data_IF_371150958059
#
_entry.id   IF_371150958059
#
_cell.length_a   1.000
_cell.length_b   1.000
_cell.length_c   1.000
_cell.angle_alpha   90.00
_cell.angle_beta   90.00
_cell.angle_gamma   90.00
#
_symmetry.space_group_name_H-M   'P 1'
#
loop_
_entity.id
_entity.type
_entity.pdbx_description
1 polymer ?
#
# COMPACT_ATOMS: atom_id res chain seq x y z
N UNK A 1 -0.87 41.01 -17.16
CA UNK A 1 -0.97 39.66 -16.72
C UNK A 1 -0.05 39.05 -16.49
N UNK A 2 0.60 39.28 -15.08
CA UNK A 2 1.42 38.47 -13.94
C UNK A 2 0.66 37.18 -14.15
N UNK A 3 1.52 36.29 -14.80
CA UNK A 3 1.16 34.58 -14.74
C UNK A 3 1.89 34.09 -13.06
N UNK A 4 0.48 34.14 -12.41
CA UNK A 4 0.52 33.71 -10.34
C UNK A 4 1.55 32.26 -10.72
N UNK A 5 2.58 32.71 -9.98
CA UNK A 5 3.90 31.48 -9.76
C UNK A 5 3.02 30.34 -8.84
N UNK A 6 2.45 29.19 -9.13
CA UNK A 6 2.01 28.36 -8.15
C UNK A 6 3.01 27.82 -7.05
N UNK A 7 2.07 28.02 -6.08
CA UNK A 7 3.33 27.81 -4.76
C UNK A 7 3.81 25.55 -5.11
N UNK A 8 4.78 25.71 -4.62
CA UNK A 8 5.19 23.81 -4.67
C UNK A 8 4.03 23.26 -4.18
N UNK A 9 3.09 23.59 -2.74
CA UNK A 9 2.23 23.25 -1.91
C UNK A 9 1.31 23.05 -2.96
N UNK A 10 0.78 23.86 -3.90
CA UNK A 10 -0.09 23.75 -4.92
C UNK A 10 -0.14 23.00 -6.28
N UNK A 11 1.14 23.27 -6.45
CA UNK A 11 1.27 22.01 -7.78
C UNK A 11 0.93 20.65 -7.38
N UNK A 12 1.74 20.36 -6.11
CA UNK A 12 1.99 19.10 -5.75
C UNK A 12 0.52 18.64 -5.15
N UNK A 13 -0.35 19.31 -5.03
CA UNK A 13 -1.69 19.20 -4.37
C UNK A 13 -2.82 19.24 -5.49
N UNK A 14 -2.23 19.70 -6.74
CA UNK A 14 -3.29 19.23 -8.02
C UNK A 14 -2.76 17.86 -8.29
N UNK A 15 -1.97 17.72 -8.51
CA UNK A 15 -1.00 16.63 -9.19
C UNK A 15 -2.05 15.21 -7.64
N UNK A 16 -2.12 15.37 -6.58
CA UNK A 16 -2.33 14.30 -5.63
C UNK A 16 -3.24 14.05 -5.27
N UNK A 17 -4.21 15.05 -5.50
CA UNK A 17 -5.76 15.36 -4.72
C UNK A 17 -6.59 14.43 -5.10
N UNK A 18 -6.59 13.64 -6.35
CA UNK A 18 -7.85 12.61 -6.68
C UNK A 18 -7.14 11.28 -6.37
N UNK A 19 -5.50 11.04 -5.98
CA UNK A 19 -5.07 9.76 -5.54
C UNK A 19 -5.32 10.03 -3.98
N UNK A 20 -4.81 11.15 -3.36
CA UNK A 20 -5.53 10.66 -1.68
C UNK A 20 -6.98 10.62 -1.62
N UNK A 21 -7.65 11.78 -2.27
CA UNK A 21 -9.26 11.36 -2.19
C UNK A 21 -9.70 9.99 -2.45
N UNK A 22 -9.43 9.60 -3.38
CA UNK A 22 -9.43 7.97 -3.70
C UNK A 22 -9.29 6.70 -2.76
N UNK A 23 -7.94 7.53 -1.87
CA UNK A 23 -7.30 6.42 -1.25
C UNK A 23 -7.96 6.67 0.65
N UNK A 24 -9.16 7.13 0.23
CA UNK A 24 -9.84 7.51 1.63
C UNK A 24 -9.64 8.77 2.81
N UNK A 25 -8.75 9.84 2.18
CA UNK A 25 -8.56 10.84 2.69
C UNK A 25 -9.86 12.09 2.07
N UNK A 26 -10.74 12.21 3.50
CA UNK A 26 -11.63 13.15 3.08
C UNK A 26 -11.53 14.70 2.38
N UNK A 27 -11.86 14.98 1.74
CA UNK A 27 -11.84 16.15 0.78
C UNK A 27 -11.91 17.71 1.54
N UNK A 28 -12.55 17.43 2.41
CA UNK A 28 -12.27 18.75 3.20
C UNK A 28 -11.12 19.01 4.56
N UNK A 29 -10.68 17.94 4.94
CA UNK A 29 -8.77 17.54 5.48
C UNK A 29 -8.23 18.29 4.27
N UNK A 30 -8.43 17.59 3.67
CA UNK A 30 -7.19 18.05 2.22
C UNK A 30 -7.41 19.53 1.75
N UNK A 31 -8.84 19.75 2.02
CA UNK A 31 -8.56 21.16 1.32
C UNK A 31 -8.49 22.12 2.42
N UNK A 32 -8.00 21.46 3.54
CA UNK A 32 -8.35 22.18 4.82
C UNK A 32 -6.73 22.71 4.84
N UNK A 33 -5.78 21.68 4.92
CA UNK A 33 -4.03 21.39 5.22
C UNK A 33 -4.14 22.69 3.36
N UNK A 34 -4.39 22.18 2.44
CA UNK A 34 -4.10 23.12 1.51
C UNK A 34 -4.44 24.93 1.93
N UNK A 35 -5.58 24.91 2.37
CA UNK A 35 -5.60 26.75 2.41
C UNK A 35 -4.85 27.01 3.64
N UNK A 36 -4.42 26.28 4.16
CA UNK A 36 -3.88 27.06 5.53
C UNK A 36 -2.14 26.41 5.70
N UNK A 37 -1.33 25.69 4.17
CA UNK A 37 -0.21 25.19 4.39
C UNK A 37 0.10 26.63 2.38
N UNK A 38 1.01 27.77 3.28
CA UNK A 38 1.20 28.67 2.08
C UNK A 38 3.01 28.67 1.86
N UNK A 39 3.83 27.95 2.70
CA UNK A 39 5.25 27.22 1.96
C UNK A 39 5.16 25.86 1.85
N UNK A 40 5.90 25.14 1.63
CA UNK A 40 6.29 23.54 1.68
C UNK A 40 6.35 23.15 3.13
N UNK A 41 7.09 23.75 4.62
CA UNK A 41 7.73 23.31 5.42
C UNK A 41 6.72 23.46 6.36
N UNK A 42 5.17 23.90 5.70
CA UNK A 42 4.06 23.96 6.41
C UNK A 42 3.36 22.62 6.43
N UNK A 43 3.52 22.00 5.06
CA UNK A 43 2.79 20.47 4.97
C UNK A 43 2.80 19.69 5.80
N UNK A 44 3.91 19.68 6.08
CA UNK A 44 3.74 18.39 7.14
C UNK A 44 3.05 18.73 8.61
N UNK A 45 3.02 19.41 9.26
CA UNK A 45 3.09 19.85 10.69
C UNK A 45 1.32 20.14 10.60
N UNK A 46 0.97 20.55 9.02
CA UNK A 46 -0.61 21.00 8.80
C UNK A 46 -1.65 19.62 8.59
N UNK A 47 -0.50 18.17 8.23
CA UNK A 47 -1.02 16.96 8.00
C UNK A 47 -1.36 16.43 9.73
N UNK A 48 0.09 16.67 10.12
CA UNK A 48 -0.13 16.07 11.84
C UNK A 48 -1.14 16.41 12.48
N UNK A 49 -1.16 17.41 12.70
CA UNK A 49 -2.52 18.41 13.02
C UNK A 49 -4.24 17.97 12.97
N UNK A 50 -3.90 17.41 11.61
CA UNK A 50 -5.75 16.60 11.10
C UNK A 50 -5.29 15.23 11.52
N UNK A 51 -3.85 14.40 11.41
CA UNK A 51 -4.00 13.63 12.02
C UNK A 51 -4.28 13.23 13.54
N UNK A 52 -3.64 14.09 13.86
CA UNK A 52 -4.04 14.53 15.56
C UNK A 52 -5.47 14.45 15.89
N UNK A 53 -6.36 15.01 15.38
CA UNK A 53 -7.80 15.17 14.99
C UNK A 53 -8.49 14.14 15.47
N UNK A 54 -7.89 13.53 14.09
CA UNK A 54 -8.81 11.98 13.95
C UNK A 54 -8.20 11.21 14.47
N UNK A 55 -6.65 11.17 15.43
CA UNK A 55 -6.85 10.12 16.67
C UNK A 55 -7.71 10.22 17.89
N UNK A 56 -7.85 11.62 17.90
CA UNK A 56 -8.83 11.76 19.30
C UNK A 56 -10.25 11.38 18.79
N UNK A 57 -10.43 11.29 17.95
CA UNK A 57 -12.05 10.93 17.56
C UNK A 57 -11.89 9.41 17.65
N UNK A 58 -11.00 8.61 16.96
CA UNK A 58 -11.05 7.17 16.98
C UNK A 58 -10.87 6.55 18.45
N UNK A 59 -9.77 7.40 19.15
CA UNK A 59 -9.72 7.14 20.79
C UNK A 59 -11.32 7.00 21.59
N UNK A 60 -11.91 8.11 20.69
CA UNK A 60 -13.19 8.25 21.82
C UNK A 60 -14.09 7.69 21.48
N UNK A 61 -14.31 6.92 19.68
CA UNK A 61 -15.02 6.44 19.66
C UNK A 61 -14.75 4.89 20.25
N UNK A 62 -13.52 3.90 20.33
CA UNK A 62 -13.31 3.29 21.36
C UNK A 62 -13.83 3.30 22.53
N UNK A 63 -13.42 4.17 23.25
CA UNK A 63 -13.64 4.60 24.55
C UNK A 63 -15.42 3.98 24.69
N UNK A 64 -16.29 4.79 23.75
CA UNK A 64 -17.56 4.51 23.74
C UNK A 64 -17.83 2.90 23.43
N UNK A 65 -16.86 2.05 22.91
CA UNK A 65 -17.37 0.67 22.53
C UNK A 65 -17.70 0.83 20.93
N UNK A 66 -17.46 2.14 20.30
CA UNK A 66 -17.72 2.08 18.74
C UNK A 66 -16.97 1.73 17.79
N UNK A 67 -16.68 0.59 17.23
CA UNK A 67 -15.52 -0.02 17.31
C UNK A 67 -15.17 0.13 15.57
N UNK A 68 -16.70 0.08 14.98
CA UNK A 68 -16.57 0.73 13.53
C UNK A 68 -16.02 2.00 13.19
N UNK A 69 -16.46 2.98 14.23
CA UNK A 69 -16.32 4.27 13.36
C UNK A 69 -14.57 4.55 14.26
N UNK A 70 -14.52 3.79 15.27
CA UNK A 70 -12.94 3.64 15.97
C UNK A 70 -11.80 3.47 14.87
N UNK A 71 -12.46 2.45 14.20
CA UNK A 71 -11.59 2.00 12.85
C UNK A 71 -11.24 3.03 11.85
N UNK A 72 -12.03 3.43 11.44
CA UNK A 72 -12.24 4.26 10.41
C UNK A 72 -11.37 5.94 10.69
N UNK A 73 -11.43 6.35 11.62
CA UNK A 73 -10.74 7.39 12.45
C UNK A 73 -9.25 6.78 12.64
N UNK A 74 -8.89 5.73 13.33
CA UNK A 74 -7.59 5.12 13.29
C UNK A 74 -7.23 5.48 11.97
N UNK A 75 -7.42 4.83 10.63
CA UNK A 75 -7.13 4.70 9.29
C UNK A 75 -7.01 5.87 8.82
N UNK A 76 -7.64 7.13 8.81
CA UNK A 76 -8.05 8.50 8.13
C UNK A 76 -6.54 9.03 9.01
N UNK A 77 -6.50 8.95 10.47
CA UNK A 77 -5.52 9.52 11.61
C UNK A 77 -4.07 8.55 10.90
N UNK A 78 -3.74 7.79 10.72
CA UNK A 78 -2.85 7.54 10.11
C UNK A 78 -1.91 7.40 8.71
N UNK A 79 -3.60 7.84 8.12
CA UNK A 79 -3.11 8.17 6.42
C UNK A 79 -2.65 9.82 6.72
N UNK A 80 -3.16 10.69 7.32
CA UNK A 80 -2.78 12.32 7.45
C UNK A 80 -1.68 12.05 8.22
N UNK A 81 -0.64 10.94 8.88
CA UNK A 81 0.33 11.10 9.27
C UNK A 81 1.61 10.83 8.17
N UNK A 82 0.70 9.88 7.47
CA UNK A 82 1.41 9.10 6.07
C UNK A 82 1.65 10.56 5.26
N UNK A 83 0.85 11.42 4.95
CA UNK A 83 0.63 12.45 3.44
C UNK A 83 1.48 13.16 4.32
N UNK A 84 1.69 13.37 5.20
CA UNK A 84 2.91 14.54 6.12
C UNK A 84 3.84 14.41 5.56
N UNK A 85 4.33 13.35 6.11
CA UNK A 85 5.74 12.67 5.37
C UNK A 85 5.93 12.66 3.79
N UNK A 86 4.76 12.27 3.05
CA UNK A 86 4.86 11.81 2.10
C UNK A 86 5.83 12.91 0.94
N UNK A 87 6.60 12.79 0.17
CA UNK A 87 7.38 13.74 -0.50
C UNK A 87 8.31 15.07 0.03
N UNK A 88 8.27 15.21 1.57
CA UNK A 88 8.14 16.08 2.62
C UNK A 88 9.57 15.97 3.18
N UNK A 89 10.77 16.86 3.04
CA UNK A 89 11.81 16.22 3.86
C UNK A 89 12.73 17.50 4.16
N UNK A 90 11.75 18.31 4.70
CA UNK A 90 12.32 20.01 4.88
C UNK A 90 12.57 19.48 7.08
N UNK A 91 12.23 18.64 7.15
CA UNK A 91 12.77 18.09 9.28
C UNK A 91 12.73 16.58 9.10
N UNK A 92 13.95 16.18 9.50
CA UNK A 92 13.99 14.55 9.62
C UNK A 92 13.54 14.11 10.67
N UNK A 93 13.23 14.64 11.83
CA UNK A 93 12.58 14.44 13.25
C UNK A 93 11.18 13.68 13.00
N UNK A 94 10.91 15.75 12.48
CA UNK A 94 9.47 15.76 12.26
C UNK A 94 9.12 14.03 11.12
N UNK A 95 9.53 13.61 10.34
CA UNK A 95 9.58 12.60 9.27
C UNK A 95 9.65 11.35 9.83
N UNK A 96 10.37 11.01 10.71
CA UNK A 96 10.37 10.00 11.03
C UNK A 96 9.39 9.90 12.34
N UNK A 97 8.97 10.71 13.48
CA UNK A 97 7.77 10.67 14.13
C UNK A 97 6.58 10.68 13.64
N UNK A 98 6.35 11.39 12.29
CA UNK A 98 5.12 11.15 11.54
C UNK A 98 5.21 9.48 11.30
N UNK A 99 5.98 9.03 10.46
CA UNK A 99 6.56 7.22 10.25
C UNK A 99 6.27 6.55 11.31
N UNK A 100 6.55 6.94 12.49
CA UNK A 100 6.01 6.26 13.87
C UNK A 100 4.70 6.21 14.38
N UNK A 101 4.39 7.13 14.38
CA UNK A 101 2.77 7.51 14.34
C UNK A 101 2.14 6.99 13.50
N UNK A 102 2.03 7.04 12.17
CA UNK A 102 1.21 6.74 10.72
C UNK A 102 1.07 4.81 11.35
N UNK A 103 2.31 4.54 11.44
CA UNK A 103 2.35 2.54 11.44
C UNK A 103 1.64 2.47 12.97
N UNK A 104 1.94 3.02 13.98
CA UNK A 104 1.18 2.67 15.34
C UNK A 104 0.02 3.09 15.09
N UNK A 105 -0.63 3.91 14.54
CA UNK A 105 -1.86 4.06 14.52
C UNK A 105 -2.73 3.42 13.35
N UNK A 106 -2.25 3.22 12.53
CA UNK A 106 -2.62 2.22 11.41
C UNK A 106 -2.71 0.90 12.06
N UNK A 107 -1.72 0.12 13.09
CA UNK A 107 -1.41 -1.24 13.66
C UNK A 107 -3.03 -1.03 14.49
N UNK A 108 -3.40 -0.40 15.28
CA UNK A 108 -4.88 0.05 16.27
C UNK A 108 -6.25 -0.06 15.47
N UNK A 109 -6.05 -0.02 13.68
CA UNK A 109 -7.19 -0.33 12.85
C UNK A 109 -7.27 -1.53 12.69
N UNK A 110 -6.42 -2.18 12.74
CA UNK A 110 -6.31 -3.73 11.72
C UNK A 110 -7.23 -4.57 12.32
N UNK A 111 -8.10 -4.77 13.81
CA UNK A 111 -8.30 -5.79 13.93
C UNK A 111 -9.74 -5.26 13.44
N UNK A 112 -10.51 -4.56 13.17
CA UNK A 112 -11.66 -3.87 13.20
C UNK A 112 -11.92 -3.33 11.36
N UNK A 113 -11.17 -3.80 10.79
CA UNK A 113 -10.99 -3.82 9.16
C UNK A 113 -12.01 -5.28 8.66
N UNK A 114 -12.48 -4.58 7.61
CA UNK A 114 -13.23 -5.70 7.07
C UNK A 114 -12.98 -6.05 5.57
N UNK A 115 -12.44 -7.56 5.12
CA UNK A 115 -11.74 -8.23 6.67
C UNK A 115 -10.62 -7.92 7.22
N UNK A 116 -10.49 -8.63 8.79
CA UNK A 116 -9.79 -7.65 9.30
C UNK A 116 -7.95 -7.81 8.85
N UNK A 117 -7.84 -7.11 9.23
CA UNK A 117 -5.84 -7.38 9.11
C UNK A 117 -5.34 -7.68 9.91
N UNK A 118 -4.10 -8.47 9.59
CA UNK A 118 -2.80 -9.15 10.99
C UNK A 118 -1.96 -8.46 10.33
N UNK A 119 -0.87 -8.32 11.29
CA UNK A 119 0.57 -7.87 10.85
C UNK A 119 1.56 -9.00 10.65
N UNK A 120 1.98 -8.86 9.58
CA UNK A 120 2.60 -10.34 9.02
C UNK A 120 4.19 -9.47 8.72
N UNK A 121 5.18 -10.21 9.32
CA UNK A 121 7.00 -10.17 8.58
C UNK A 121 7.68 -11.13 7.83
N UNK A 122 8.14 -10.60 6.95
CA UNK A 122 8.64 -11.42 5.64
C UNK A 122 10.15 -11.21 5.98
N UNK A 123 11.23 -11.61 5.68
CA UNK A 123 12.50 -11.88 5.92
C UNK A 123 13.05 -11.40 4.79
N UNK A 124 13.66 -10.31 4.23
CA UNK A 124 14.26 -10.34 3.11
C UNK A 124 15.66 -9.64 3.01
N UNK A 125 16.82 -10.27 2.75
CA UNK A 125 18.44 -9.28 2.95
C UNK A 125 18.80 -9.57 4.63
N UNK A 126 18.47 -10.30 5.20
CA UNK A 126 18.87 -10.20 6.45
C UNK A 126 17.96 -8.89 7.06
N UNK A 127 16.92 -8.57 6.76
CA UNK A 127 15.65 -7.42 7.56
C UNK A 127 14.56 -8.04 7.25
N UNK A 128 13.57 -7.31 8.31
CA UNK A 128 12.51 -8.25 8.35
C UNK A 128 11.19 -7.26 7.36
N UNK A 129 10.86 -7.32 6.58
CA UNK A 129 9.37 -6.46 5.82
C UNK A 129 8.13 -6.79 6.51
N UNK A 130 7.80 -5.54 6.94
CA UNK A 130 6.24 -5.53 7.42
C UNK A 130 5.41 -5.33 6.67
N UNK A 131 4.17 -6.62 6.50
CA UNK A 131 3.70 -6.69 5.46
C UNK A 131 1.61 -6.44 6.15
N UNK A 132 0.85 -6.86 5.86
CA UNK A 132 -0.58 -6.54 6.24
C UNK A 132 -1.58 -7.79 5.90
N UNK A 133 -1.50 -8.88 6.34
CA UNK A 133 -2.57 -9.79 6.03
C UNK A 133 -4.17 -9.87 5.72
N UNK A 134 -4.60 -9.74 4.83
CA UNK A 134 -6.14 -9.84 4.81
C UNK A 134 -6.69 -10.68 4.11
N UNK A 135 -7.51 -11.47 5.23
CA UNK A 135 -8.28 -13.26 4.72
C UNK A 135 -9.44 -12.58 4.48
N UNK A 136 -10.28 -12.44 3.24
CA UNK A 136 -11.50 -12.39 2.93
C UNK A 136 -12.52 -13.80 3.07
N UNK A 137 -13.60 -14.06 4.04
CA UNK A 137 -14.15 -14.96 4.52
C UNK A 137 -14.75 -15.43 3.39
N UNK A 138 -15.43 -14.75 2.43
CA UNK A 138 -16.23 -15.23 1.30
C UNK A 138 -15.13 -15.54 -0.21
N UNK A 139 -14.23 -15.45 -0.12
CA UNK A 139 -13.16 -15.42 -1.33
C UNK A 139 -12.91 -16.63 -1.35
N UNK A 140 -13.15 -17.29 -0.37
CA UNK A 140 -12.59 -18.99 -0.37
C UNK A 140 -14.08 -19.87 -0.93
N UNK A 141 -14.90 -19.21 -1.04
CA UNK A 141 -16.14 -20.10 -1.74
C UNK A 141 -16.91 -18.89 -2.64
N UNK A 142 -17.28 -17.79 -3.14
CA UNK A 142 -18.05 -17.60 -3.92
C UNK A 142 -17.27 -16.56 -4.93
N UNK A 143 -16.12 -16.23 -5.18
CA UNK A 143 -15.94 -15.56 -6.25
C UNK A 143 -16.26 -14.00 -6.33
N UNK A 144 -16.92 -13.66 -5.20
CA UNK A 144 -16.84 -11.74 -5.22
C UNK A 144 -16.35 -11.60 -3.75
N UNK A 145 -15.68 -10.78 -4.01
CA UNK A 145 -15.12 -9.86 -3.33
C UNK A 145 -15.55 -8.40 -3.33
N UNK A 146 -16.10 -7.75 -2.40
CA UNK A 146 -16.29 -6.43 -2.54
C UNK A 146 -14.99 -5.57 -2.47
N UNK A 147 -15.00 -4.38 -3.28
CA UNK A 147 -14.07 -3.38 -3.28
C UNK A 147 -13.23 -2.95 -2.40
N UNK A 148 -14.02 -2.76 -1.31
CA UNK A 148 -13.84 -2.45 0.17
C UNK A 148 -12.51 -2.75 0.89
N UNK A 149 -12.94 -4.44 0.56
CA UNK A 149 -12.17 -5.49 1.03
C UNK A 149 -10.83 -5.65 0.48
N UNK A 150 -10.48 -5.01 -0.39
CA UNK A 150 -9.05 -5.31 -0.92
C UNK A 150 -9.10 -3.53 -0.56
N UNK A 151 -9.33 -2.22 -0.21
CA UNK A 151 -8.40 -1.31 -0.49
C UNK A 151 -7.60 -1.04 0.33
N UNK A 152 -7.06 -0.42 -0.27
CA UNK A 152 -5.68 -0.30 0.44
C UNK A 152 -3.86 -0.63 0.27
N UNK A 153 -4.65 -2.39 -0.40
CA UNK A 153 -3.35 -2.97 -0.65
C UNK A 153 -2.11 -2.33 -1.21
N UNK A 154 -0.86 -2.80 -1.50
CA UNK A 154 0.37 -2.10 -1.94
C UNK A 154 1.02 -2.73 -3.16
N UNK A 155 0.47 -4.32 -3.38
CA UNK A 155 1.01 -4.90 -4.65
C UNK A 155 -0.74 -5.80 -4.27
N UNK A 156 -1.21 -6.31 -5.88
CA UNK A 156 -2.72 -7.28 -5.82
C UNK A 156 -1.68 -8.63 -6.73
N UNK A 157 -2.24 -10.05 -6.47
CA UNK A 157 -1.88 -10.77 -6.82
C UNK A 157 -3.13 -11.28 -7.76
N UNK A 158 -2.87 -11.30 -9.15
CA UNK A 158 -3.55 -11.65 -10.06
C UNK A 158 -3.35 -13.48 -10.87
N UNK A 159 -4.06 -14.02 -10.64
CA UNK A 159 -4.03 -15.34 -11.54
C UNK A 159 -4.48 -16.07 -12.16
N UNK A 160 -3.83 -16.08 -13.34
CA UNK A 160 -5.33 -16.50 -14.52
C UNK A 160 -4.37 -18.14 -15.03
N UNK A 161 -3.62 -18.55 -14.01
CA UNK A 161 -2.88 -20.07 -14.53
C UNK A 161 -3.98 -20.84 -14.33
N UNK A 162 -4.78 -21.21 -13.41
CA UNK A 162 -6.12 -21.46 -13.50
C UNK A 162 -6.95 -21.67 -14.53
N UNK A 163 -7.18 -21.07 -15.61
CA UNK A 163 -7.68 -20.57 -17.03
C UNK A 163 -6.86 -20.79 -17.93
N UNK A 164 -5.60 -21.44 -17.61
CA UNK A 164 -4.54 -22.43 -19.01
C UNK A 164 -4.04 -21.43 -19.01
N UNK A 165 -3.78 -19.73 -18.86
CA UNK A 165 -2.99 -18.67 -19.36
C UNK A 165 -1.09 -18.83 -18.91
N UNK A 166 -0.45 -18.92 -19.73
CA UNK A 166 0.79 -19.44 -19.35
C UNK A 166 1.46 -18.04 -19.27
N UNK A 167 1.04 -16.64 -19.24
CA UNK A 167 1.56 -15.54 -19.13
C UNK A 167 0.62 -13.72 -19.51
N UNK A 168 0.72 -13.37 -18.43
CA UNK A 168 -0.12 -12.20 -18.87
C UNK A 168 0.57 -10.79 -18.40
N UNK A 169 1.01 -9.55 -19.14
CA UNK A 169 1.04 -8.48 -18.19
C UNK A 169 -0.52 -7.82 -17.44
N UNK A 170 -0.03 -7.71 -16.33
CA UNK A 170 -1.69 -7.30 -15.55
C UNK A 170 -0.98 -6.14 -15.61
N UNK A 171 -2.64 -5.20 -15.68
CA UNK A 171 -2.76 -3.62 -15.41
C UNK A 171 -2.31 -3.23 -13.76
N UNK A 172 -1.48 -2.81 -13.68
CA UNK A 172 -1.68 -1.84 -12.24
C UNK A 172 -3.00 -1.45 -11.59
N UNK A 173 -3.37 -1.92 -10.59
CA UNK A 173 -4.57 -1.17 -9.80
C UNK A 173 -4.30 0.18 -9.45
N UNK A 174 -4.28 1.28 -9.91
CA UNK A 174 -3.75 2.59 -8.95
C UNK A 174 -5.17 2.78 -7.78
N UNK A 175 -5.04 2.78 -6.67
CA UNK A 175 -3.59 3.96 -6.32
C UNK A 175 -2.08 2.86 -5.89
N UNK A 176 -2.10 1.37 -6.05
CA UNK A 176 -1.29 0.33 -5.94
C UNK A 176 0.18 0.73 -6.73
N UNK A 177 0.95 0.53 -6.19
CA UNK A 177 2.64 0.14 -6.33
C UNK A 177 3.07 -0.89 -7.48
N UNK A 178 2.11 -1.82 -7.69
CA UNK A 178 2.44 -3.00 -8.07
C UNK A 178 1.51 -4.04 -8.43
N UNK A 179 1.33 -4.94 -9.51
CA UNK A 179 0.70 -6.29 -9.26
C UNK A 179 1.68 -7.22 -10.50
N UNK A 180 1.24 -8.31 -9.02
CA UNK A 180 1.99 -9.86 -9.88
C UNK A 180 1.17 -10.63 -10.79
N UNK A 181 1.58 -11.30 -12.12
CA UNK A 181 0.35 -11.74 -12.55
C UNK A 181 1.23 -13.37 -12.52
N UNK A 182 0.32 -14.28 -11.88
CA UNK A 182 0.73 -15.49 -11.41
C UNK A 182 -0.12 -16.22 -12.97
N UNK A 183 0.65 -16.96 -13.86
CA UNK A 183 0.30 -18.08 -15.11
C UNK A 183 0.20 -19.42 -14.84
N UNK A 184 -0.14 -20.28 -15.49
CA UNK A 184 -0.30 -21.51 -15.56
C UNK A 184 0.61 -22.45 -14.75
N UNK A 185 0.84 -23.22 -13.83
CA UNK A 185 2.21 -24.20 -13.39
C UNK A 185 1.83 -25.13 -14.62
N UNK A 186 3.23 -26.06 -15.24
CA UNK A 186 3.15 -26.51 -16.36
C UNK A 186 4.69 -27.74 -16.11
N UNK A 187 4.50 -28.94 -16.78
CA UNK A 187 5.54 -29.59 -16.82
C UNK A 187 6.56 -28.67 -18.07
N UNK A 188 8.08 -27.89 -17.56
CA UNK A 188 8.99 -27.84 -18.59
C UNK A 188 10.32 -28.49 -18.44
N UNK A 189 10.81 -28.15 -19.85
CA UNK A 189 12.00 -28.93 -19.72
C UNK A 189 13.06 -27.82 -18.61
N UNK A 190 14.13 -28.19 -17.61
CA UNK A 190 14.87 -26.90 -17.34
C UNK A 190 16.39 -27.67 -16.78
N UNK A 191 17.15 -26.47 -17.17
CA UNK A 191 18.58 -27.26 -16.54
C UNK A 191 18.65 -27.31 -15.01
N UNK A 192 19.03 -28.85 -14.47
CA UNK A 192 19.48 -28.66 -13.07
C UNK A 192 20.67 -29.43 -12.69
N UNK A 193 21.85 -28.85 -12.30
CA UNK A 193 22.55 -29.20 -12.21
C UNK A 193 23.68 -29.56 -13.11
N UNK A 194 23.55 -28.75 -14.40
CA UNK A 194 24.16 -28.69 -15.90
C UNK A 194 23.31 -30.22 -16.85
N UNK A 195 21.95 -30.48 -16.31
CA UNK A 195 21.54 -31.51 -16.81
C UNK A 195 19.63 -31.41 -17.32
N UNK A 196 19.44 -31.63 -18.34
CA UNK A 196 17.95 -31.43 -18.61
C UNK A 196 17.02 -31.91 -17.60
N UNK A 197 16.38 -31.74 -16.85
CA UNK A 197 15.11 -31.87 -16.44
C UNK A 197 13.64 -31.41 -16.54
N UNK A 198 12.99 -32.54 -16.18
CA UNK A 198 11.41 -32.02 -16.37
C UNK A 198 11.23 -31.30 -14.84
N UNK A 199 10.03 -30.03 -14.71
CA UNK A 199 9.88 -29.96 -13.40
C UNK A 199 8.38 -28.53 -13.57
N UNK A 200 7.75 -28.98 -12.85
CA UNK A 200 6.46 -27.57 -12.64
C UNK A 200 6.88 -26.42 -12.77
N UNK A 201 6.57 -26.24 -13.56
CA UNK A 201 7.23 -24.18 -13.68
C UNK A 201 6.49 -23.23 -13.80
N UNK A 202 6.46 -22.15 -12.99
CA UNK A 202 5.05 -21.14 -13.69
C UNK A 202 5.83 -19.73 -13.88
N UNK A 203 5.10 -19.27 -14.63
CA UNK A 203 5.55 -18.34 -14.98
C UNK A 203 5.08 -16.73 -14.06
N UNK A 204 5.74 -16.21 -13.37
CA UNK A 204 5.32 -14.73 -12.77
C UNK A 204 5.92 -13.52 -13.22
N UNK A 205 4.78 -12.44 -13.73
CA UNK A 205 4.81 -11.47 -14.49
C UNK A 205 4.60 -10.63 -13.78
N UNK A 206 5.29 -9.39 -12.85
CA UNK A 206 5.51 -7.67 -12.28
C UNK A 206 5.50 -6.94 -13.48
N UNK A 207 4.19 -6.11 -13.01
CA UNK A 207 3.78 -4.72 -13.28
C UNK A 207 3.69 -3.71 -12.61
N UNK A 208 5.12 -2.61 -12.67
CA UNK A 208 5.42 -1.68 -11.78
C UNK A 208 4.97 -0.14 -11.94
N UNK A 209 4.28 0.62 -11.26
CA UNK A 209 4.61 2.29 -11.48
C UNK A 209 5.87 2.60 -11.35
N UNK A 210 6.72 3.22 -12.43
CA UNK A 210 7.75 3.33 -12.21
C UNK A 210 8.20 4.96 -11.97
N UNK A 211 7.02 5.74 -11.08
CA UNK A 211 7.30 6.48 -10.09
C UNK A 211 7.69 5.77 -8.80
N UNK A 212 7.24 4.65 -8.92
CA UNK A 212 7.90 4.15 -7.35
C UNK A 212 8.40 3.01 -7.47
N UNK A 213 8.70 2.70 -8.12
CA UNK A 213 10.26 1.84 -8.19
C UNK A 213 11.24 1.86 -9.64
N UNK A 214 12.18 1.60 -9.84
CA UNK A 214 12.49 1.25 -11.21
C UNK A 214 13.14 -0.28 -11.13
N UNK A 215 13.28 -0.51 -12.58
CA UNK A 215 13.74 -2.07 -12.93
C UNK A 215 14.39 -2.83 -12.50
N UNK A 216 15.31 -2.34 -12.11
CA UNK A 216 16.62 -3.14 -11.15
C UNK A 216 15.96 -3.43 -9.39
N UNK A 217 14.69 -2.48 -8.74
CA UNK A 217 14.05 -3.08 -7.63
C UNK A 217 13.06 -4.16 -7.91
N UNK A 218 12.51 -3.73 -8.95
CA UNK A 218 11.61 -4.92 -9.65
C UNK A 218 12.12 -6.17 -9.69
N UNK A 219 12.81 -6.14 -10.35
CA UNK A 219 13.68 -7.35 -10.61
C UNK A 219 14.45 -8.12 -9.19
N UNK A 220 14.92 -7.49 -8.13
CA UNK A 220 15.19 -8.03 -6.84
C UNK A 220 14.06 -8.57 -5.74
N UNK A 221 13.31 -8.36 -6.54
CA UNK A 221 11.73 -8.16 -5.55
C UNK A 221 10.75 -9.54 -5.94
N UNK A 222 11.06 -9.77 -7.32
CA UNK A 222 10.77 -11.00 -8.36
C UNK A 222 11.08 -12.39 -8.03
N UNK A 223 12.53 -11.90 -8.31
CA UNK A 223 13.84 -12.85 -7.61
C UNK A 223 13.27 -13.69 -6.55
N UNK A 224 13.39 -12.44 -5.84
CA UNK A 224 13.44 -12.58 -4.01
C UNK A 224 11.57 -13.93 -3.81
N UNK A 225 10.76 -13.33 -4.55
CA UNK A 225 9.59 -13.92 -4.35
C UNK A 225 9.43 -14.92 -5.49
N UNK A 226 10.23 -15.74 -6.27
CA UNK A 226 10.75 -16.96 -6.84
C UNK A 226 11.77 -17.81 -5.98
N UNK A 227 12.60 -17.73 -5.32
CA UNK A 227 13.23 -17.76 -4.73
C UNK A 227 12.55 -18.79 -3.24
N UNK A 228 11.86 -17.94 -2.79
CA UNK A 228 10.97 -18.24 -1.67
C UNK A 228 10.32 -19.37 -2.02
N UNK A 229 8.91 -19.53 -3.19
CA UNK A 229 8.70 -20.18 -3.90
C UNK A 229 9.18 -21.20 -3.89
N UNK A 230 10.34 -21.64 -4.77
CA UNK A 230 11.28 -22.84 -5.14
C UNK A 230 11.36 -23.54 -3.60
N UNK A 231 11.86 -22.67 -2.38
CA UNK A 231 12.18 -23.09 -1.16
C UNK A 231 10.65 -23.77 -0.82
N UNK A 232 9.64 -23.37 -0.90
CA UNK A 232 8.80 -23.52 0.16
C UNK A 232 8.57 -22.67 1.73
N UNK A 233 9.27 -21.59 1.63
CA UNK A 233 9.55 -20.68 2.97
C UNK A 233 8.43 -19.97 2.73
N UNK A 234 7.19 -19.61 2.15
CA UNK A 234 6.50 -18.76 2.24
C UNK A 234 5.09 -18.91 3.35
#
# INVERSE_FOLDING_TARGET
MTVETQSRVQLAAAHWKPRFVANGIDVNDFERVLAAATDWRDWAPRWQRVGDEHLSLAESAERKGRLVSATEAYQRAAWCYHLGKFLWFEDRALHDLLRERSVATYAKALAGLDPPGLRIEAPFEGASIPGILRIPERAARSGKLRADAVAGAVVTVSNLGTLGVDRFTAIVNPPEAAIIAVGRVSDRVVAKGGSPAVRPVVTLTLSVDHRVADGATAARYLSAVADRLERGDL
#
